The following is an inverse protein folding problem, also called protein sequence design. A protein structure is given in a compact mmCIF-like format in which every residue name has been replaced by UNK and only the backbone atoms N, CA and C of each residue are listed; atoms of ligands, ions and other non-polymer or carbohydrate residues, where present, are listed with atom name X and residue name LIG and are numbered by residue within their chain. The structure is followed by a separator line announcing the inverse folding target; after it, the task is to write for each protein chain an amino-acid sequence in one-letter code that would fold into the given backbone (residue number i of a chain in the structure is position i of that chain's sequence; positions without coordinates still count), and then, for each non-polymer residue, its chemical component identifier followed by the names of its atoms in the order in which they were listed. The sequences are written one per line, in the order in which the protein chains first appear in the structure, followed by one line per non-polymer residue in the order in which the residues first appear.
data_IF_490055159340
#
_entry.id   IF_490055159340
#
_cell.length_a   1.000
_cell.length_b   1.000
_cell.length_c   1.000
_cell.angle_alpha   90.00
_cell.angle_beta   90.00
_cell.angle_gamma   90.00
#
_symmetry.space_group_name_H-M   'P 1'
#
loop_
_entity.id
_entity.type
_entity.pdbx_description
1 polymer ?
#
# COMPACT_ATOMS: atom_id res chain seq x y z
N UNK A 1 -51.05 41.92 -27.12
CA UNK A 1 -49.86 42.07 -27.59
C UNK A 1 -48.49 42.58 -26.56
N UNK A 2 -47.68 41.87 -26.08
CA UNK A 2 -46.70 41.96 -25.42
C UNK A 2 -45.14 40.92 -26.01
N UNK A 3 -44.89 42.12 -26.18
CA UNK A 3 -43.45 42.23 -26.77
C UNK A 3 -42.74 43.36 -25.05
N UNK A 4 -41.49 42.76 -24.58
CA UNK A 4 -40.97 43.07 -23.68
C UNK A 4 -39.18 42.74 -23.67
N UNK A 5 -38.71 43.51 -23.81
CA UNK A 5 -37.35 43.26 -24.96
C UNK A 5 -36.36 42.80 -23.62
N UNK A 6 -35.63 41.84 -24.34
CA UNK A 6 -33.95 41.03 -23.32
C UNK A 6 -32.94 42.17 -23.08
N UNK A 7 -32.59 42.61 -22.19
CA UNK A 7 -31.25 43.20 -21.84
C UNK A 7 -30.31 42.66 -20.92
N UNK A 8 -29.23 42.04 -21.46
CA UNK A 8 -28.42 40.93 -20.90
C UNK A 8 -27.33 41.58 -19.46
N UNK A 9 -27.48 41.11 -18.35
CA UNK A 9 -26.56 40.88 -17.12
C UNK A 9 -25.11 40.29 -17.61
N UNK A 10 -23.82 40.81 -18.16
CA UNK A 10 -22.47 40.42 -17.88
C UNK A 10 -22.23 39.82 -16.19
N UNK A 11 -22.33 38.53 -16.10
CA UNK A 11 -21.67 38.22 -14.82
C UNK A 11 -20.27 37.81 -14.96
N UNK A 12 -19.40 38.62 -14.25
CA UNK A 12 -18.16 38.84 -14.54
C UNK A 12 -17.62 37.90 -13.03
N UNK A 13 -17.40 36.66 -13.71
CA UNK A 13 -16.52 35.66 -12.72
C UNK A 13 -15.42 35.96 -12.44
N UNK A 14 -15.17 36.43 -11.19
CA UNK A 14 -14.07 36.19 -10.52
C UNK A 14 -13.11 35.32 -10.16
N UNK A 15 -12.15 35.30 -10.58
CA UNK A 15 -11.21 33.51 -10.23
C UNK A 15 -11.09 33.53 -8.72
N UNK A 16 -11.74 32.54 -7.88
CA UNK A 16 -11.23 31.77 -6.54
C UNK A 16 -10.29 31.04 -6.81
N UNK A 17 -8.81 31.48 -5.62
CA UNK A 17 -7.90 31.52 -5.19
C UNK A 17 -8.53 29.99 -4.53
N UNK A 18 -7.86 28.48 -5.14
CA UNK A 18 -8.33 27.79 -4.70
C UNK A 18 -6.67 27.56 -3.63
N UNK A 19 -6.81 27.85 -2.18
CA UNK A 19 -6.33 27.35 -1.82
C UNK A 19 -5.79 25.98 -1.29
N UNK A 20 -5.07 25.49 -2.08
CA UNK A 20 -4.53 24.41 -1.33
C UNK A 20 -4.16 23.95 0.03
N UNK A 21 -4.35 23.93 0.90
CA UNK A 21 -4.44 23.32 2.74
C UNK A 21 -3.76 21.86 2.31
N UNK A 22 -2.81 21.64 1.68
CA UNK A 22 -1.97 20.52 1.88
C UNK A 22 -1.15 20.48 3.29
N UNK A 23 -1.78 19.83 4.61
CA UNK A 23 -1.36 19.74 6.12
C UNK A 23 0.17 19.92 5.52
N UNK A 24 0.87 20.73 6.43
CA UNK A 24 2.64 20.95 6.41
C UNK A 24 3.12 19.57 7.36
N UNK A 25 2.66 18.47 8.08
CA UNK A 25 2.54 17.62 8.25
C UNK A 25 3.08 16.55 7.22
N UNK A 26 2.17 16.38 5.74
CA UNK A 26 2.26 15.39 4.57
C UNK A 26 3.42 15.95 3.91
N UNK A 27 3.56 17.04 3.63
CA UNK A 27 4.84 17.12 3.30
C UNK A 27 6.50 17.35 3.85
N UNK A 28 6.46 17.11 5.47
CA UNK A 28 7.40 16.96 6.10
C UNK A 28 7.86 15.14 6.21
N UNK A 29 6.67 14.49 5.74
CA UNK A 29 6.96 13.21 5.55
C UNK A 29 7.53 12.79 4.00
N UNK A 30 7.47 13.44 2.79
CA UNK A 30 7.42 12.99 1.83
C UNK A 30 8.90 13.77 1.50
N UNK A 31 9.27 14.85 1.68
CA UNK A 31 10.75 15.27 1.64
C UNK A 31 11.72 15.68 2.90
N UNK A 32 11.92 14.32 3.74
CA UNK A 32 12.97 14.24 4.96
C UNK A 32 14.27 13.16 4.01
N UNK A 33 15.16 14.01 3.06
CA UNK A 33 16.48 13.73 2.80
C UNK A 33 16.93 13.31 4.36
N UNK A 34 17.01 12.56 4.78
CA UNK A 34 17.80 12.11 6.11
C UNK A 34 19.43 11.67 5.49
N UNK A 35 19.90 12.60 4.85
CA UNK A 35 21.34 12.27 5.04
C UNK A 35 21.92 13.10 6.13
N UNK A 36 22.71 12.49 7.71
CA UNK A 36 23.54 12.51 8.69
C UNK A 36 22.74 12.43 9.49
N UNK A 37 23.33 11.20 9.99
CA UNK A 37 23.93 11.42 11.88
C UNK A 37 22.59 11.28 12.80
N UNK A 38 21.54 10.80 12.38
CA UNK A 38 20.92 10.27 13.53
C UNK A 38 21.63 9.03 14.10
N UNK A 39 21.83 8.62 15.34
CA UNK A 39 21.94 7.31 15.35
C UNK A 39 20.84 6.45 16.10
N UNK A 40 19.99 6.58 14.89
CA UNK A 40 18.78 5.23 14.94
C UNK A 40 19.60 3.80 14.73
N UNK A 41 19.69 3.45 15.77
CA UNK A 41 19.68 1.74 15.44
C UNK A 41 18.91 1.36 14.44
N UNK A 42 19.73 0.65 13.55
CA UNK A 42 19.46 -0.09 12.28
C UNK A 42 17.92 -0.81 13.10
N UNK A 43 17.09 -0.68 12.80
CA UNK A 43 15.93 -0.76 12.88
C UNK A 43 16.22 -2.36 12.46
N UNK A 44 15.56 -3.16 13.28
CA UNK A 44 14.88 -4.64 13.33
C UNK A 44 14.29 -4.57 12.02
N UNK A 45 14.23 -5.87 11.50
CA UNK A 45 13.11 -6.37 10.63
C UNK A 45 11.43 -6.56 11.24
N UNK A 46 12.02 -7.05 12.29
CA UNK A 46 10.44 -6.81 13.34
C UNK A 46 10.23 -5.70 13.50
N UNK A 47 10.81 -4.60 13.77
CA UNK A 47 10.38 -2.93 13.30
C UNK A 47 10.16 -2.00 12.06
N UNK A 48 10.50 -2.88 11.18
CA UNK A 48 10.06 -2.51 9.61
C UNK A 48 8.63 -3.17 9.42
N UNK A 49 8.04 -4.22 9.82
CA UNK A 49 6.85 -4.51 9.62
C UNK A 49 5.78 -3.84 10.56
N UNK A 50 6.09 -3.51 11.70
CA UNK A 50 5.37 -2.23 12.36
C UNK A 50 5.45 -0.97 12.29
N UNK A 51 6.24 -0.59 11.59
CA UNK A 51 6.32 1.02 11.41
C UNK A 51 5.60 0.86 9.65
N UNK A 52 5.52 -0.25 8.74
CA UNK A 52 4.48 0.03 7.83
C UNK A 52 2.85 -0.21 8.37
N UNK A 53 2.82 -0.91 9.33
CA UNK A 53 1.61 -0.86 9.98
C UNK A 53 0.83 0.52 10.84
N UNK A 54 1.98 0.99 11.17
CA UNK A 54 1.64 2.62 11.46
C UNK A 54 1.46 3.55 10.55
N UNK A 55 2.52 3.58 9.22
CA UNK A 55 2.23 4.22 8.14
C UNK A 55 0.92 3.98 7.69
N UNK A 56 0.44 2.88 7.33
CA UNK A 56 -0.53 2.18 7.06
C UNK A 56 -1.81 2.95 7.66
N UNK A 57 -1.98 3.17 8.88
CA UNK A 57 -3.05 3.43 9.86
C UNK A 57 -2.99 4.98 9.78
N UNK A 58 -1.91 5.64 9.16
CA UNK A 58 -1.95 7.35 9.53
C UNK A 58 -1.75 7.69 8.11
N UNK A 59 -2.16 7.15 7.22
CA UNK A 59 -2.07 7.54 6.08
C UNK A 59 -3.26 7.96 5.49
N UNK A 60 -4.46 7.40 6.13
CA UNK A 60 -5.82 7.80 5.26
C UNK A 60 -5.82 7.31 4.61
N UNK A 61 -5.61 6.09 4.46
CA UNK A 61 -6.16 5.00 2.75
C UNK A 61 -6.89 4.84 3.21
N UNK A 62 -8.12 4.60 1.69
CA UNK A 62 -9.61 3.76 1.99
C UNK A 62 -9.44 2.62 1.91
N UNK A 63 -10.20 1.61 2.67
CA UNK A 63 -10.19 0.42 2.82
C UNK A 63 -8.60 -0.21 3.29
N UNK A 64 -7.94 0.66 3.92
CA UNK A 64 -6.85 0.24 4.28
C UNK A 64 -6.68 -1.10 5.58
N UNK A 65 -8.07 -1.50 5.84
CA UNK A 65 -8.28 -2.80 7.12
C UNK A 65 -7.94 -3.88 5.98
N UNK A 66 -7.89 -4.23 4.60
CA UNK A 66 -7.39 -5.61 3.88
C UNK A 66 -5.74 -5.38 3.65
N UNK A 67 -5.32 -4.19 3.73
CA UNK A 67 -3.66 -3.98 3.62
C UNK A 67 -3.49 -4.54 4.93
N UNK A 68 -3.23 -3.81 5.96
CA UNK A 68 -3.21 -4.14 7.11
C UNK A 68 -3.19 -5.62 7.50
N UNK A 69 -4.51 -5.92 7.67
CA UNK A 69 -4.63 -7.64 7.36
C UNK A 69 -4.00 -8.27 6.46
N UNK A 70 -3.39 -8.08 5.40
CA UNK A 70 -1.97 -9.07 4.63
C UNK A 70 -1.02 -8.56 5.17
N UNK A 71 -0.51 -7.63 5.54
CA UNK A 71 0.07 -7.10 6.32
C UNK A 71 1.07 -8.07 7.27
N UNK A 72 -0.12 -7.99 8.20
CA UNK A 72 -0.41 -8.80 9.28
C UNK A 72 -0.34 -10.48 9.43
N UNK A 73 -1.10 -11.12 8.77
CA UNK A 73 -0.91 -12.25 8.44
C UNK A 73 0.28 -12.67 6.99
N UNK A 74 1.31 -11.72 6.60
CA UNK A 74 2.04 -12.03 5.98
C UNK A 74 1.50 -12.51 4.41
N UNK A 75 0.15 -12.24 4.25
CA UNK A 75 -0.30 -13.15 2.92
C UNK A 75 -1.24 -12.55 2.23
N UNK A 76 -1.02 -11.50 0.80
CA UNK A 76 -2.26 -10.92 0.22
C UNK A 76 -3.37 -11.77 -0.60
N UNK A 77 -4.43 -11.06 0.66
CA UNK A 77 -5.97 -11.37 0.12
C UNK A 77 -6.53 -11.66 -1.68
N UNK A 78 -6.88 -12.47 -1.80
CA UNK A 78 -7.18 -12.65 -3.07
C UNK A 78 -8.96 -12.35 -2.83
N UNK A 79 -9.07 -11.15 -4.33
CA UNK A 79 -10.33 -10.96 -3.88
C UNK A 79 -11.18 -12.10 -5.03
N UNK A 80 -10.70 -12.30 -5.86
CA UNK A 80 -11.44 -13.08 -6.60
C UNK A 80 -12.01 -14.52 -5.76
N UNK A 81 -11.18 -15.08 -4.56
CA UNK A 81 -11.35 -15.96 -4.05
C UNK A 81 -12.32 -15.93 -3.21
N UNK A 82 -12.70 -14.92 -2.59
CA UNK A 82 -13.45 -14.29 -1.95
C UNK A 82 -14.86 -13.53 -2.57
N UNK A 83 -14.96 -13.42 -4.07
CA UNK A 83 -16.18 -12.77 -4.54
C UNK A 83 -17.18 -13.46 -4.25
N UNK A 84 -18.18 -12.62 -4.09
CA UNK A 84 -19.75 -12.82 -3.58
C UNK A 84 -20.43 -14.11 -4.77
N UNK A 85 -21.15 -15.10 -3.93
CA UNK A 85 -21.90 -15.99 -4.94
C UNK A 85 -23.62 -15.76 -4.83
N UNK A 86 -24.15 -15.74 -5.68
CA UNK A 86 -25.77 -15.52 -6.13
C UNK A 86 -26.16 -16.83 -5.37
N UNK A 87 -26.82 -16.33 -4.25
CA UNK A 87 -27.45 -17.55 -3.60
C UNK A 87 -28.77 -17.94 -4.51
N UNK A 88 -28.78 -19.41 -4.22
CA UNK A 88 -30.14 -19.95 -4.80
C UNK A 88 -31.73 -19.64 -3.85
N UNK A 89 -32.30 -19.42 -4.72
CA UNK A 89 -33.51 -19.34 -3.69
C UNK A 89 -34.06 -20.59 -3.22
N UNK A 90 -34.95 -20.33 -2.07
CA UNK A 90 -35.36 -21.81 -0.98
C UNK A 90 -37.18 -21.99 -1.44
N UNK A 91 -37.17 -20.99 -1.32
CA UNK A 91 -38.61 -21.10 -1.70
C UNK A 91 -39.04 -21.63 -2.88
N UNK A 92 -40.24 -22.67 -2.85
CA UNK A 92 -41.02 -23.89 -3.57
C UNK A 92 -41.99 -23.41 -4.37
N UNK A 93 -42.60 -22.24 -3.71
CA UNK A 93 -44.18 -21.33 -4.44
C UNK A 93 -43.29 -20.38 -5.43
N UNK A 94 -43.81 -20.22 -6.65
CA UNK A 94 -43.63 -19.66 -7.74
C UNK A 94 -43.28 -18.39 -7.44
N UNK A 95 -44.03 -17.58 -6.93
CA UNK A 95 -44.61 -15.82 -6.90
C UNK A 95 -43.93 -16.23 -5.52
N UNK A 96 -43.17 -16.80 -4.70
CA UNK A 96 -41.93 -16.18 -3.34
C UNK A 96 -41.14 -16.31 -3.91
N UNK A 97 -40.41 -17.52 -4.45
CA UNK A 97 -38.89 -17.80 -5.15
C UNK A 97 -38.81 -16.52 -6.38
N UNK A 98 -39.85 -16.10 -7.11
CA UNK A 98 -39.40 -15.40 -8.02
C UNK A 98 -39.04 -14.02 -6.99
N UNK A 99 -39.94 -13.28 -5.97
CA UNK A 99 -39.43 -12.47 -5.22
C UNK A 99 -38.11 -12.71 -4.41
N UNK A 100 -37.62 -13.82 -3.95
CA UNK A 100 -36.82 -13.73 -3.10
C UNK A 100 -35.60 -13.88 -4.13
N UNK A 101 -35.84 -14.33 -5.18
CA UNK A 101 -34.68 -14.53 -6.11
C UNK A 101 -33.97 -12.85 -6.85
N UNK A 102 -35.42 -12.09 -6.53
CA UNK A 102 -34.99 -10.70 -7.25
C UNK A 102 -34.60 -9.86 -5.66
N UNK A 103 -34.86 -10.29 -4.53
CA UNK A 103 -33.95 -9.69 -3.69
C UNK A 103 -32.28 -10.10 -3.60
N UNK A 104 -31.99 -11.18 -3.67
CA UNK A 104 -31.09 -12.31 -4.06
C UNK A 104 -29.91 -11.82 -4.97
N UNK A 105 -30.40 -11.29 -5.83
CA UNK A 105 -30.02 -10.75 -7.35
C UNK A 105 -29.66 -9.34 -6.93
N UNK A 106 -30.68 -8.46 -6.07
CA UNK A 106 -30.18 -7.04 -5.63
C UNK A 106 -29.01 -7.37 -4.66
N UNK A 107 -28.56 -8.11 -3.70
CA UNK A 107 -28.03 -8.06 -2.76
C UNK A 107 -26.64 -8.73 -3.24
N UNK A 108 -26.62 -9.42 -3.95
CA UNK A 108 -25.39 -9.85 -4.86
C UNK A 108 -24.77 -9.20 -5.12
N UNK A 109 -25.44 -7.64 -6.26
CA UNK A 109 -25.00 -7.14 -7.01
C UNK A 109 -24.10 -5.93 -5.63
N UNK A 110 -24.90 -5.62 -4.57
CA UNK A 110 -24.53 -5.00 -4.03
C UNK A 110 -23.35 -4.98 -3.26
N UNK A 111 -23.36 -6.43 -2.84
CA UNK A 111 -21.68 -6.99 -2.26
C UNK A 111 -21.04 -7.10 -3.61
N UNK A 112 -20.76 -7.53 -4.56
CA UNK A 112 -20.27 -7.31 -6.05
C UNK A 112 -19.61 -6.35 -6.04
N UNK A 113 -20.55 -5.51 -6.11
CA UNK A 113 -19.71 -3.98 -6.35
C UNK A 113 -18.43 -3.12 -5.18
N UNK A 114 -19.14 -3.89 -3.94
CA UNK A 114 -18.28 -3.08 -2.81
C UNK A 114 -17.21 -4.46 -2.78
N UNK A 115 -16.93 -5.62 -3.20
CA UNK A 115 -16.18 -6.62 -3.51
C UNK A 115 -14.67 -6.17 -4.26
N UNK A 116 -15.57 -5.47 -5.59
CA UNK A 116 -14.61 -4.97 -6.35
C UNK A 116 -14.23 -3.53 -6.24
N UNK A 117 -15.09 -2.79 -5.77
CA UNK A 117 -14.21 -1.38 -4.63
C UNK A 117 -13.00 -1.67 -3.99
N UNK A 118 -13.31 -2.73 -3.30
CA UNK A 118 -12.28 -2.89 -2.42
C UNK A 118 -10.76 -3.60 -2.73
N UNK A 119 -11.29 -4.63 -4.18
CA UNK A 119 -10.22 -5.30 -5.15
C UNK A 119 -9.27 -4.11 -5.48
N UNK A 120 -10.17 -2.79 -6.18
CA UNK A 120 -9.21 -1.68 -6.65
C UNK A 120 -8.72 -0.99 -5.45
N UNK A 121 -9.45 -0.55 -4.86
CA UNK A 121 -8.25 0.05 -3.79
C UNK A 121 -7.32 -0.58 -2.54
N UNK A 122 -7.52 -2.05 -2.21
CA UNK A 122 -6.07 -2.59 -2.09
C UNK A 122 -5.08 -2.84 -3.18
N UNK A 123 -5.28 -2.77 -4.74
CA UNK A 123 -4.40 -2.60 -5.52
C UNK A 123 -3.50 -1.40 -5.22
N UNK A 124 -4.55 -0.29 -5.07
CA UNK A 124 -3.76 0.87 -5.26
C UNK A 124 -2.81 1.28 -3.64
N UNK A 125 -3.44 0.63 -2.92
CA UNK A 125 -2.97 0.44 -1.63
C UNK A 125 -1.45 -0.12 -1.24
N UNK A 126 -1.49 -1.58 -2.55
CA UNK A 126 -0.72 -2.15 -2.98
C UNK A 126 0.96 -1.62 -3.16
N UNK A 127 0.45 -0.47 -3.86
CA UNK A 127 1.85 0.44 -4.91
C UNK A 127 2.40 1.40 -3.57
N UNK A 128 1.61 2.09 -2.88
CA UNK A 128 1.82 2.79 -1.84
C UNK A 128 2.49 2.27 -1.27
N UNK A 129 2.23 1.09 -0.57
CA UNK A 129 2.83 0.69 0.33
C UNK A 129 4.56 0.44 0.55
N UNK A 130 4.42 -0.61 -1.03
CA UNK A 130 5.73 -0.98 -1.72
C UNK A 130 6.21 0.47 -1.80
N UNK A 131 6.40 1.45 -2.34
CA UNK A 131 6.71 2.84 -2.55
C UNK A 131 7.19 3.21 -1.20
N UNK A 132 6.56 3.08 0.20
CA UNK A 132 7.08 3.46 1.24
C UNK A 132 8.03 2.32 1.49
N UNK A 133 7.97 1.35 1.40
CA UNK A 133 8.96 0.03 1.67
C UNK A 133 10.40 0.38 1.53
N UNK A 134 10.04 1.13 0.03
CA UNK A 134 11.06 0.93 -1.31
C UNK A 134 12.14 2.88 -0.46
N UNK A 135 11.43 3.83 0.10
CA UNK A 135 11.87 5.23 0.67
C UNK A 135 12.53 4.49 1.65
N UNK A 136 11.86 3.60 2.58
CA UNK A 136 12.07 4.16 4.10
C UNK A 136 13.01 3.02 4.23
N UNK A 137 13.34 1.92 4.23
CA UNK A 137 13.59 0.46 4.56
C UNK A 137 14.89 0.08 3.49
N UNK A 138 14.74 0.41 2.18
CA UNK A 138 15.56 -0.31 0.99
C UNK A 138 16.63 1.01 0.68
N UNK A 139 18.24 0.33 1.66
CA UNK A 139 19.22 1.10 1.04
C UNK A 139 19.15 1.16 -0.85
N UNK A 140 20.45 1.86 -0.97
CA UNK A 140 20.88 2.04 -2.55
C UNK A 140 21.20 1.10 -3.06
N UNK A 141 22.15 0.49 -2.29
CA UNK A 141 22.79 -1.13 -2.54
C UNK A 141 21.47 -2.06 -2.50
N UNK A 142 20.76 -2.26 -1.84
CA UNK A 142 19.71 -2.57 -2.05
C UNK A 142 18.98 -3.04 -3.02
N UNK A 143 18.69 -1.48 -3.38
CA UNK A 143 17.56 -1.59 -4.28
C UNK A 143 18.28 -1.54 -5.45
N UNK A 144 20.04 -1.45 -6.19
CA UNK A 144 20.14 -2.17 -7.17
C UNK A 144 20.39 -3.57 -7.07
N UNK A 145 20.32 -4.78 -6.06
CA UNK A 145 20.14 -6.18 -6.30
C UNK A 145 18.93 -6.03 -6.60
N UNK A 146 17.61 -6.11 -5.84
CA UNK A 146 16.70 -6.14 -5.95
C UNK A 146 15.89 -6.04 -7.46
N UNK A 147 16.77 -4.80 -8.04
CA UNK A 147 16.20 -4.12 -9.46
C UNK A 147 16.78 -5.23 -10.45
N UNK A 148 17.53 -6.13 -10.22
CA UNK A 148 19.02 -6.78 -10.72
C UNK A 148 17.72 -8.28 -11.00
N UNK A 149 17.15 -8.62 -9.67
CA UNK A 149 16.33 -9.40 -10.02
C UNK A 149 15.28 -9.53 -10.88
N UNK A 150 14.85 -10.76 -11.66
CA UNK A 150 14.41 -11.14 -12.71
C UNK A 150 12.95 -11.37 -12.43
N UNK A 151 12.18 -11.11 -10.82
CA UNK A 151 11.27 -10.93 -10.57
C UNK A 151 10.80 -9.53 -10.21
N UNK A 152 11.48 -8.85 -10.16
CA UNK A 152 11.36 -7.22 -9.68
C UNK A 152 9.78 -6.59 -9.91
N UNK A 153 9.61 -6.58 -11.08
CA UNK A 153 8.47 -6.17 -11.79
C UNK A 153 7.54 -6.94 -11.77
N UNK A 154 7.21 -8.12 -11.05
CA UNK A 154 6.35 -8.92 -11.31
C UNK A 154 5.88 -9.56 -9.52
N UNK A 155 6.79 -10.49 -8.92
CA UNK A 155 6.81 -10.78 -7.83
C UNK A 155 6.65 -10.02 -6.85
N UNK A 156 7.94 -8.75 -6.87
CA UNK A 156 8.02 -8.01 -5.76
C UNK A 156 7.33 -6.41 -6.31
N UNK A 157 5.89 -6.76 -7.02
CA UNK A 157 4.99 -5.66 -6.54
C UNK A 157 4.46 -5.60 -5.26
N UNK A 158 4.20 -6.86 -5.17
CA UNK A 158 3.73 -7.13 -3.58
C UNK A 158 4.49 -6.63 -2.84
N UNK A 159 3.61 -5.81 -1.65
CA UNK A 159 4.76 -5.19 -1.07
C UNK A 159 5.09 -6.38 0.60
N UNK A 160 4.26 -7.43 0.48
CA UNK A 160 4.57 -8.43 1.49
C UNK A 160 5.41 -9.39 1.38
N UNK A 161 5.62 -9.56 -0.07
CA UNK A 161 6.96 -10.29 -0.74
C UNK A 161 8.00 -9.21 -0.76
N UNK A 162 7.79 -8.41 -1.05
CA UNK A 162 9.02 -7.71 -0.89
C UNK A 162 9.45 -7.16 0.72
N UNK A 163 8.60 -7.07 1.53
CA UNK A 163 9.46 -7.35 2.92
C UNK A 163 10.04 -8.75 3.07
N UNK A 164 9.33 -9.90 3.07
CA UNK A 164 10.19 -10.73 2.93
C UNK A 164 11.49 -10.70 2.13
N UNK A 165 11.41 -10.50 1.44
CA UNK A 165 12.80 -10.46 0.35
C UNK A 165 14.00 -9.53 0.88
N UNK A 166 13.69 -8.34 2.20
CA UNK A 166 14.43 -7.56 2.34
C UNK A 166 14.66 -7.82 3.81
N UNK A 167 13.99 -8.52 4.51
CA UNK A 167 14.57 -9.35 5.38
C UNK A 167 15.81 -9.75 5.92
N UNK A 168 16.54 -10.67 5.22
CA UNK A 168 18.07 -11.27 5.14
C UNK A 168 19.06 -9.66 4.95
N UNK A 169 18.41 -8.89 4.00
CA UNK A 169 19.55 -7.82 3.69
C UNK A 169 19.54 -6.93 5.20
N UNK A 170 17.99 -6.64 5.74
CA UNK A 170 17.92 -6.10 7.14
C UNK A 170 18.98 -6.77 8.22
N UNK A 171 18.98 -7.99 8.22
CA UNK A 171 18.85 -9.24 9.11
C UNK A 171 20.78 -9.17 9.34
N UNK A 172 21.56 -8.86 8.07
CA UNK A 172 22.83 -9.36 7.42
C UNK A 172 23.44 -8.16 7.96
N UNK A 173 22.57 -6.74 7.70
CA UNK A 173 23.16 -5.40 7.45
C UNK A 173 23.47 -5.31 9.33
N UNK A 174 22.74 -5.46 10.56
CA UNK A 174 22.70 -6.01 11.90
C UNK A 174 24.37 -6.82 12.57
N UNK A 175 24.63 -7.36 11.54
CA UNK A 175 25.64 -8.44 12.41
C UNK A 175 26.80 -7.62 11.80
N UNK A 176 26.97 -6.67 10.39
CA UNK A 176 28.25 -5.58 10.25
C UNK A 176 28.48 -4.84 11.22
N UNK A 177 27.60 -4.11 11.73
CA UNK A 177 27.51 -3.21 12.53
C UNK A 177 28.21 -4.00 14.48
N UNK A 178 28.29 -4.80 14.57
CA UNK A 178 28.52 -5.81 15.75
C UNK A 178 29.99 -5.95 15.47
N UNK A 179 29.98 -6.06 14.57
CA UNK A 179 31.41 -6.68 14.64
C UNK A 179 32.72 -5.39 14.27
N UNK A 180 32.39 -4.35 14.05
CA UNK A 180 33.02 -3.00 14.15
C UNK A 180 32.83 -2.23 15.70
N UNK A 181 33.10 -3.11 16.39
CA UNK A 181 33.15 -2.33 18.11
C UNK A 181 34.94 -2.42 17.93
N UNK A 182 35.09 -0.71 18.50
CA UNK A 182 37.24 -0.72 18.76
C UNK A 182 37.60 -1.80 19.50
N UNK A 183 38.04 -2.42 19.69
CA UNK A 183 38.79 -3.36 20.75
C UNK A 183 38.96 -4.82 20.05
N UNK A 184 38.24 -5.29 18.89
CA UNK A 184 38.01 -6.88 18.40
C UNK A 184 39.44 -6.68 17.02
N UNK A 185 40.35 -7.68 17.42
CA UNK A 185 40.69 -7.74 16.37
C UNK A 185 40.44 -8.18 14.99
N UNK A 186 40.45 -7.30 13.87
CA UNK A 186 40.20 -7.39 12.54
C UNK A 186 40.68 -8.66 12.22
N UNK A 187 39.68 -9.71 12.18
CA UNK A 187 40.22 -10.94 11.36
C UNK A 187 40.11 -10.54 9.75
N UNK A 188 40.94 -10.16 8.89
CA UNK A 188 40.83 -10.27 7.36
C UNK A 188 40.37 -11.83 6.98
N UNK A 189 38.67 -11.81 6.59
CA UNK A 189 38.37 -12.94 5.80
C UNK A 189 38.86 -12.43 4.10
N UNK A 190 39.66 -12.97 3.21
CA UNK A 190 39.85 -13.11 2.36
C UNK A 190 38.59 -13.47 1.38
N UNK A 191 37.62 -12.63 1.01
CA UNK A 191 37.15 -13.41 -0.02
C UNK A 191 37.95 -13.91 -1.34
N UNK A 192 37.76 -15.11 -1.11
CA UNK A 192 37.79 -16.41 -2.36
C UNK A 192 36.86 -15.83 -3.58
N UNK A 193 37.01 -15.69 -4.19
CA UNK A 193 36.42 -15.77 -5.57
C UNK A 193 36.33 -16.61 -6.54
N UNK A 194 35.77 -17.65 -6.29
CA UNK A 194 36.01 -18.82 -7.59
C UNK A 194 34.91 -18.30 -8.89
N UNK A 195 35.40 -18.21 -9.76
CA UNK A 195 34.87 -18.05 -11.48
C UNK A 195 33.78 -19.10 -11.49
#
# INVERSE_FOLDING_TARGET
MGCSSSGGGKGRVTPQKVKNNLSSTVVKHLFSTKDENDGKSRSSYEDAEERVIDYIQASGMKCSEDMLKSIRDGKSIDFNAIAPTLNAPTQTEAVARETEMAQNKILYSAKLGENMRRSAYFKTNKRTVKSNIMLEFVTIAMDIKLRGEADFTTTLEDPIKLLKRIEPFMKKSAYKIYMALPGSKILQIECEIDD
#
